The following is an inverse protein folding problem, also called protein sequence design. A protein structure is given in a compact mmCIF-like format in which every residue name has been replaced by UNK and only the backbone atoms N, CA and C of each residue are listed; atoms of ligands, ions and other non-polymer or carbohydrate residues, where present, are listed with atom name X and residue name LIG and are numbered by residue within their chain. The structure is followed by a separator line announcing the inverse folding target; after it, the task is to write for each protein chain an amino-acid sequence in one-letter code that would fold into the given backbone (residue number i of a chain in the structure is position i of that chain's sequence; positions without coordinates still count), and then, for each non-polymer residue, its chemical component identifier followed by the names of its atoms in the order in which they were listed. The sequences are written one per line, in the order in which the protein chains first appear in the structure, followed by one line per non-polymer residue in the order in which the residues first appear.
data_IF_645537242657
#
_entry.id   IF_645537242657
#
_cell.length_a   1.000
_cell.length_b   1.000
_cell.length_c   1.000
_cell.angle_alpha   90.00
_cell.angle_beta   90.00
_cell.angle_gamma   90.00
#
_symmetry.space_group_name_H-M   'P 1'
#
loop_
_entity.id
_entity.type
_entity.pdbx_description
1 polymer ?
#
# COMPACT_ATOMS: atom_id res chain seq x y z
N UNK A 1 10.08 -12.88 -14.52
CA UNK A 1 10.30 -13.36 -13.38
C UNK A 1 8.87 -14.47 -13.38
N UNK A 2 8.53 -15.67 -13.09
CA UNK A 2 7.42 -16.21 -13.43
C UNK A 2 6.96 -16.90 -11.54
N UNK A 3 6.80 -16.15 -11.01
CA UNK A 3 6.05 -16.34 -9.67
C UNK A 3 4.57 -15.89 -9.61
N UNK A 4 3.76 -16.59 -9.30
CA UNK A 4 2.56 -16.70 -8.84
C UNK A 4 2.51 -15.53 -8.25
N UNK A 5 1.22 -14.65 -8.70
CA UNK A 5 0.54 -13.22 -8.40
C UNK A 5 0.15 -13.02 -7.43
N UNK A 6 -0.13 -12.28 -6.11
CA UNK A 6 -0.38 -12.09 -4.91
C UNK A 6 -0.43 -11.01 -4.32
N UNK A 7 -0.87 -10.51 -2.69
CA UNK A 7 -1.16 -9.91 -2.37
C UNK A 7 -0.45 -10.12 -0.89
N UNK A 8 0.78 -9.32 -0.40
CA UNK A 8 1.28 -9.33 0.88
C UNK A 8 0.75 -8.43 1.89
N UNK A 9 0.53 -8.61 2.94
CA UNK A 9 0.36 -7.52 4.17
C UNK A 9 1.73 -7.69 4.68
N UNK A 10 2.36 -6.45 5.00
CA UNK A 10 3.29 -6.32 5.97
C UNK A 10 2.36 -6.18 7.53
N UNK A 11 3.39 -7.17 8.19
CA UNK A 11 3.37 -7.21 9.10
C UNK A 11 4.12 -6.29 10.59
N UNK A 12 5.38 -6.36 9.87
CA UNK A 12 6.45 -5.81 10.29
C UNK A 12 8.28 -5.80 9.22
N UNK A 13 8.55 -4.87 9.88
CA UNK A 13 10.05 -4.39 8.43
C UNK A 13 10.72 -3.56 9.56
N UNK A 14 12.18 -4.48 9.59
CA UNK A 14 13.58 -4.32 10.47
C UNK A 14 14.62 -4.43 9.16
N UNK A 15 15.56 -3.55 9.61
CA UNK A 15 16.63 -3.32 9.23
C UNK A 15 17.41 -4.81 9.17
N UNK A 16 18.51 -5.45 8.26
CA UNK A 16 19.07 -6.47 8.45
C UNK A 16 20.38 -6.45 7.62
N UNK A 17 21.48 -6.86 7.83
CA UNK A 17 22.80 -6.66 6.98
C UNK A 17 21.93 -8.01 6.24
N UNK A 18 22.83 -7.80 4.75
CA UNK A 18 23.31 -9.20 3.69
C UNK A 18 24.24 -9.69 3.37
N UNK A 19 24.14 -10.32 4.10
CA UNK A 19 25.79 -11.00 2.96
C UNK A 19 25.58 -11.10 1.69
N UNK A 20 25.78 -10.71 0.42
CA UNK A 20 26.32 -10.78 -0.72
C UNK A 20 27.47 -11.72 -0.63
N UNK A 21 27.45 -12.68 -1.19
CA UNK A 21 28.76 -13.38 -1.96
C UNK A 21 29.38 -13.14 -3.15
N UNK A 22 29.92 -11.88 -2.61
CA UNK A 22 31.00 -11.04 -3.66
C UNK A 22 32.08 -11.70 -3.47
N UNK A 23 33.00 -12.61 -4.99
CA UNK A 23 34.33 -13.17 -5.26
C UNK A 23 35.20 -12.32 -4.43
N UNK A 24 36.51 -12.55 -4.01
CA UNK A 24 37.55 -12.48 -2.57
C UNK A 24 38.49 -11.08 -3.35
N UNK A 25 38.34 -10.19 -3.48
CA UNK A 25 39.26 -9.54 -3.72
C UNK A 25 38.82 -7.72 -3.42
N UNK A 26 37.68 -6.92 -2.83
CA UNK A 26 37.44 -5.86 -2.06
C UNK A 26 36.67 -6.18 -1.18
N UNK A 27 36.40 -5.28 0.29
CA UNK A 27 36.04 -5.29 1.36
C UNK A 27 34.94 -5.46 1.12
N UNK A 28 34.80 -6.76 2.09
CA UNK A 28 32.96 -6.98 2.41
C UNK A 28 32.19 -5.82 2.88
N UNK A 29 31.26 -5.57 1.74
CA UNK A 29 30.38 -4.14 1.52
C UNK A 29 28.92 -4.79 2.41
N UNK A 30 29.11 -4.93 3.49
CA UNK A 30 27.36 -5.11 4.07
C UNK A 30 26.69 -4.08 3.94
N UNK A 31 25.92 -5.02 2.79
CA UNK A 31 24.56 -4.27 2.10
C UNK A 31 23.71 -4.21 3.19
N UNK A 32 22.59 -2.97 3.39
CA UNK A 32 21.29 -2.92 3.97
C UNK A 32 20.43 -3.59 3.39
N UNK A 33 19.77 -4.19 3.76
CA UNK A 33 18.77 -4.90 3.21
C UNK A 33 17.56 -4.49 4.58
N UNK A 34 16.25 -4.98 4.05
CA UNK A 34 14.98 -5.06 5.27
C UNK A 34 14.79 -6.66 5.10
N UNK A 35 14.83 -6.86 6.61
CA UNK A 35 13.35 -7.98 6.79
C UNK A 35 11.88 -8.18 6.91
N UNK A 36 11.30 -8.65 6.31
CA UNK A 36 9.70 -8.24 5.99
C UNK A 36 9.42 -9.43 6.82
N UNK A 37 8.24 -9.33 7.74
CA UNK A 37 7.20 -10.18 8.24
C UNK A 37 5.95 -9.96 7.12
N UNK A 38 5.32 -10.49 6.91
CA UNK A 38 4.37 -10.59 5.38
C UNK A 38 3.35 -11.91 6.53
N UNK A 39 1.94 -11.55 5.76
CA UNK A 39 0.64 -12.57 5.19
C UNK A 39 0.45 -12.42 3.60
N UNK A 40 0.62 -13.81 3.48
CA UNK A 40 0.34 -14.02 2.20
C UNK A 40 -0.86 -14.14 1.60
N UNK A 41 -1.08 -13.88 0.29
CA UNK A 41 -2.64 -13.58 0.03
C UNK A 41 -2.20 -13.95 -1.40
N UNK A 42 -2.85 -15.23 -1.84
CA UNK A 42 -2.59 -16.01 -3.69
C UNK A 42 -3.95 -16.43 -3.87
N UNK A 43 -4.32 -15.82 -4.50
CA UNK A 43 -5.81 -16.45 -5.37
C UNK A 43 -5.55 -18.18 -5.07
N UNK A 44 -6.88 -18.88 -4.65
CA UNK A 44 -7.12 -20.29 -4.51
C UNK A 44 -5.85 -20.87 -3.82
N UNK A 45 -5.46 -20.53 -2.62
CA UNK A 45 -4.33 -20.54 -1.65
C UNK A 45 -4.82 -20.31 -0.49
N UNK A 46 -4.80 -20.85 0.84
CA UNK A 46 -4.90 -20.43 2.46
C UNK A 46 -3.84 -19.41 2.54
N UNK A 47 -4.58 -18.29 2.73
CA UNK A 47 -3.17 -17.31 3.30
C UNK A 47 -2.13 -17.42 4.35
N UNK A 48 -1.16 -17.38 4.43
CA UNK A 48 0.29 -17.47 4.91
C UNK A 48 1.00 -16.64 5.47
N UNK A 49 1.91 -17.11 6.88
CA UNK A 49 2.72 -16.11 7.09
C UNK A 49 4.09 -16.56 6.45
N UNK A 50 4.75 -15.52 6.66
CA UNK A 50 6.30 -15.95 6.12
C UNK A 50 7.25 -14.99 6.83
N UNK A 51 9.01 -14.84 6.71
CA UNK A 51 9.23 -13.83 6.60
C UNK A 51 10.66 -13.32 4.88
N UNK A 52 10.14 -12.22 4.35
CA UNK A 52 11.63 -12.46 3.72
C UNK A 52 12.69 -11.25 3.66
N UNK A 53 13.63 -11.44 3.07
CA UNK A 53 15.06 -10.69 3.18
C UNK A 53 15.07 -10.36 1.93
N UNK A 54 14.65 -8.98 1.55
CA UNK A 54 14.95 -8.04 0.16
C UNK A 54 15.43 -6.46 0.54
N UNK A 55 16.23 -6.19 -0.74
CA UNK A 55 16.25 -4.97 -0.74
C UNK A 55 15.39 -4.03 -1.79
N UNK A 56 15.11 -2.94 -0.95
CA UNK A 56 14.21 -1.78 -1.33
C UNK A 56 14.89 -0.56 -1.18
N UNK A 57 14.38 -0.06 -2.82
CA UNK A 57 14.89 1.38 -2.25
C UNK A 57 13.80 2.33 -1.11
N UNK A 58 14.91 3.35 -0.47
CA UNK A 58 14.04 4.11 0.51
C UNK A 58 12.89 4.76 0.22
N UNK A 59 12.14 4.62 -0.81
CA UNK A 59 11.40 5.35 -1.60
C UNK A 59 10.33 3.83 -1.54
N UNK A 60 10.78 2.53 -1.71
CA UNK A 60 9.42 1.31 -1.62
C UNK A 60 9.22 1.12 -0.15
N UNK A 61 10.71 1.03 0.40
CA UNK A 61 10.15 1.08 2.21
C UNK A 61 9.00 2.26 2.53
N UNK A 62 9.01 3.21 2.52
CA UNK A 62 7.72 3.89 2.41
C UNK A 62 6.52 3.77 2.23
N UNK A 63 6.46 2.72 1.38
CA UNK A 63 5.15 1.94 0.98
C UNK A 63 5.10 0.82 1.40
N UNK A 64 5.75 0.06 2.18
CA UNK A 64 5.99 -1.19 3.25
C UNK A 64 6.24 -1.00 4.36
N UNK A 65 4.94 0.07 4.88
CA UNK A 65 4.95 -0.07 6.56
C UNK A 65 4.44 -1.12 7.22
N UNK A 66 4.29 -1.59 8.41
CA UNK A 66 3.45 -2.47 9.01
C UNK A 66 1.61 -1.95 8.72
N UNK A 67 0.69 -2.86 8.02
CA UNK A 67 -0.60 -2.05 7.47
C UNK A 67 -0.71 -2.38 6.27
N UNK A 68 0.57 -2.01 5.49
CA UNK A 68 0.30 -1.86 3.89
C UNK A 68 0.20 -2.88 3.64
N UNK A 69 -0.16 -2.96 2.35
CA UNK A 69 -0.41 -4.34 1.29
C UNK A 69 0.33 -4.01 0.27
N UNK A 70 1.17 -5.00 -0.38
CA UNK A 70 1.65 -4.76 -1.62
C UNK A 70 2.11 -5.98 -2.31
N UNK A 71 2.15 -5.76 -3.94
CA UNK A 71 2.36 -6.84 -4.29
C UNK A 71 3.65 -7.79 -3.71
N UNK A 72 2.98 -9.14 -4.20
CA UNK A 72 3.86 -10.14 -4.08
C UNK A 72 4.03 -11.23 -5.82
N UNK A 73 5.03 -11.95 -6.11
CA UNK A 73 5.31 -12.99 -6.62
C UNK A 73 5.97 -14.29 -6.17
N UNK A 74 4.97 -14.85 -5.81
CA UNK A 74 5.32 -16.65 -5.06
C UNK A 74 5.96 -17.22 -6.04
N UNK A 75 6.91 -17.77 -6.04
CA UNK A 75 7.77 -19.29 -6.31
C UNK A 75 6.62 -20.47 -6.24
N UNK A 76 5.56 -21.01 -7.52
CA UNK A 76 5.21 -22.35 -7.34
C UNK A 76 5.58 -23.73 -6.47
N UNK A 77 7.02 -23.92 -6.45
CA UNK A 77 7.28 -24.77 -6.05
C UNK A 77 8.02 -24.77 -4.72
N UNK A 78 7.95 -23.41 -3.83
CA UNK A 78 8.74 -22.85 -2.74
C UNK A 78 7.76 -21.84 -2.22
N UNK A 79 6.86 -21.82 -1.89
CA UNK A 79 6.42 -20.79 -1.20
C UNK A 79 7.15 -19.98 -0.43
N UNK A 80 8.20 -19.92 0.29
CA UNK A 80 9.36 -19.20 0.97
C UNK A 80 9.88 -18.49 -0.03
N UNK A 81 10.13 -18.92 -0.90
CA UNK A 81 10.70 -17.91 -2.40
C UNK A 81 10.01 -17.49 -2.43
N UNK A 82 10.13 -16.04 -2.30
CA UNK A 82 8.70 -14.63 -2.83
C UNK A 82 9.67 -13.25 -2.80
N UNK A 83 9.08 -12.37 -3.75
CA UNK A 83 9.86 -11.11 -3.82
C UNK A 83 8.22 -10.02 -3.61
N UNK A 84 8.60 -9.03 -3.02
CA UNK A 84 7.58 -8.15 -2.57
C UNK A 84 7.51 -7.07 -3.79
N UNK A 85 6.85 -6.13 -3.99
CA UNK A 85 7.14 -5.12 -4.32
C UNK A 85 5.74 -4.18 -4.07
N UNK A 86 6.25 -2.62 -4.80
CA UNK A 86 5.26 -1.85 -4.61
C UNK A 86 4.09 -2.01 -5.86
N UNK A 87 3.32 -2.15 -5.82
CA UNK A 87 2.29 -1.85 -7.18
C UNK A 87 2.24 -0.52 -7.65
N UNK A 88 2.83 -0.79 -9.47
CA UNK A 88 3.12 0.59 -10.09
C UNK A 88 1.48 1.18 -9.51
N UNK A 89 0.85 2.62 -9.53
CA UNK A 89 -0.18 3.32 -8.61
C UNK A 89 -0.72 3.80 -9.51
N UNK A 90 -0.27 3.26 -11.28
CA UNK A 90 -0.92 3.09 -12.35
C UNK A 90 -1.42 2.02 -12.29
N UNK A 91 -1.56 0.98 -12.32
CA UNK A 91 -1.73 -0.36 -12.56
C UNK A 91 -2.58 -1.18 -11.75
N UNK A 92 -2.50 -0.86 -10.59
CA UNK A 92 -3.29 -1.29 -9.47
C UNK A 92 -4.72 -0.92 -9.26
N UNK A 93 -4.49 0.92 -9.40
CA UNK A 93 -5.49 1.75 -9.02
C UNK A 93 -6.62 2.29 -10.08
N UNK A 94 -6.62 2.20 -10.76
CA UNK A 94 -7.56 3.49 -11.78
C UNK A 94 -8.98 2.62 -12.38
N UNK A 95 -8.23 1.12 -12.67
CA UNK A 95 -9.33 -0.05 -13.12
C UNK A 95 -10.53 0.02 -11.63
N UNK A 96 -9.77 -0.05 -10.03
CA UNK A 96 -9.81 -0.51 -8.89
C UNK A 96 -11.05 0.71 -7.97
N UNK A 97 -10.09 1.87 -8.56
CA UNK A 97 -10.97 3.09 -7.96
C UNK A 97 -12.38 3.56 -8.63
N UNK A 98 -12.19 3.51 -9.85
CA UNK A 98 -13.50 4.00 -10.57
C UNK A 98 -14.72 2.84 -10.55
N UNK A 99 -14.34 1.64 -10.02
CA UNK A 99 -15.10 0.56 -9.75
C UNK A 99 -15.65 0.63 -8.37
N UNK A 100 -14.73 1.48 -7.18
CA UNK A 100 -15.24 1.44 -5.86
C UNK A 100 -15.94 2.53 -5.92
N UNK A 101 -15.41 3.37 -6.85
CA UNK A 101 -16.33 4.89 -6.38
C UNK A 101 -17.65 4.36 -6.82
N UNK A 102 -18.27 4.13 -8.39
CA UNK A 102 -19.21 2.88 -8.94
C UNK A 102 -19.95 2.16 -8.06
N UNK A 103 -19.38 1.17 -7.78
CA UNK A 103 -20.49 0.28 -7.10
C UNK A 103 -20.13 -0.12 -5.37
N UNK A 104 -18.85 0.24 -4.91
CA UNK A 104 -19.03 1.05 -3.68
C UNK A 104 -19.89 1.20 -2.97
N UNK A 105 -20.26 0.96 -1.54
CA UNK A 105 -20.90 1.47 -0.57
C UNK A 105 -20.22 2.60 -0.08
N UNK A 106 -21.08 3.71 0.42
CA UNK A 106 -20.80 5.34 0.66
C UNK A 106 -20.62 5.05 1.80
N UNK A 107 -19.23 5.56 2.28
CA UNK A 107 -18.98 5.90 3.56
C UNK A 107 -18.04 7.47 4.05
N UNK A 108 -18.14 8.33 4.81
CA UNK A 108 -17.39 9.20 5.55
C UNK A 108 -15.86 8.29 6.20
N UNK A 109 -14.77 9.28 5.46
CA UNK A 109 -13.76 9.05 6.23
C UNK A 109 -12.93 10.32 6.66
N UNK A 110 -12.42 10.02 8.55
CA UNK A 110 -11.80 11.15 8.57
C UNK A 110 -10.32 11.35 8.84
N UNK A 111 -9.45 12.15 8.09
CA UNK A 111 -8.25 12.24 7.80
C UNK A 111 -7.25 12.18 9.29
N UNK A 112 -6.76 11.42 9.66
CA UNK A 112 -5.96 11.15 10.48
C UNK A 112 -4.06 11.20 10.43
N UNK A 113 -3.81 11.44 9.35
CA UNK A 113 -2.46 11.90 8.71
C UNK A 113 -2.21 11.84 7.12
N UNK A 114 -1.83 12.51 6.36
CA UNK A 114 -1.45 12.62 5.12
C UNK A 114 0.20 13.28 5.41
N UNK A 115 0.89 11.97 4.54
CA UNK A 115 2.26 11.69 3.93
C UNK A 115 2.54 12.05 2.36
N UNK A 116 3.59 13.24 2.43
CA UNK A 116 3.71 12.69 0.50
C UNK A 116 4.23 11.79 0.40
N UNK A 117 4.25 10.95 -0.30
CA UNK A 117 5.47 9.86 -0.98
C UNK A 117 6.50 10.41 -1.79
N UNK A 118 7.42 10.15 -1.89
CA UNK A 118 8.56 10.93 -3.03
C UNK A 118 8.57 10.41 -3.72
N UNK A 119 7.86 10.59 -4.53
CA UNK A 119 7.92 9.19 -6.35
C UNK A 119 8.63 10.32 -7.06
N UNK A 120 9.66 9.39 -8.19
CA UNK A 120 9.96 10.28 -9.23
C UNK A 120 9.01 10.62 -9.98
N UNK A 121 8.01 11.35 -9.33
CA UNK A 121 7.05 12.40 -11.02
C UNK A 121 7.43 13.50 -11.91
N UNK A 122 7.39 13.20 -12.95
CA UNK A 122 8.40 14.38 -13.85
C UNK A 122 7.46 15.17 -13.97
N UNK A 123 6.88 16.29 -12.60
CA UNK A 123 6.54 17.20 -12.86
C UNK A 123 5.32 18.12 -13.27
N UNK A 124 4.15 16.93 -13.72
CA UNK A 124 2.69 17.55 -14.02
C UNK A 124 1.77 16.66 -13.58
N UNK A 125 1.97 15.59 -12.49
CA UNK A 125 0.77 14.92 -11.78
C UNK A 125 0.70 15.66 -10.34
N UNK A 126 -0.81 15.21 -10.16
CA UNK A 126 -1.69 15.36 -8.63
C UNK A 126 -0.53 14.85 -7.85
N UNK A 127 -0.43 15.32 -6.83
CA UNK A 127 0.63 14.60 -5.29
C UNK A 127 0.22 13.37 -5.22
N UNK A 128 1.06 12.48 -5.07
CA UNK A 128 0.55 10.89 -4.59
C UNK A 128 0.64 11.65 -2.75
N UNK A 129 0.07 11.08 -1.81
CA UNK A 129 -0.17 11.25 -0.54
C UNK A 129 -0.47 9.87 -0.15
N UNK A 130 0.17 9.56 0.94
CA UNK A 130 -0.31 8.16 1.44
C UNK A 130 -0.87 8.59 2.97
N UNK A 131 -2.56 8.53 2.63
CA UNK A 131 -3.54 8.90 3.56
C UNK A 131 -3.88 7.76 4.65
N UNK A 132 -3.87 7.91 5.80
CA UNK A 132 -4.40 7.31 7.04
C UNK A 132 -5.39 8.09 7.35
N UNK A 133 -6.77 6.73 7.46
CA UNK A 133 -8.08 7.72 7.67
C UNK A 133 -9.26 6.89 8.28
N UNK A 134 -9.95 7.09 9.05
CA UNK A 134 -10.86 6.60 10.08
C UNK A 134 -12.25 6.75 9.16
N UNK A 135 -12.93 5.64 8.48
CA UNK A 135 -13.95 5.37 8.22
C UNK A 135 -15.04 4.97 8.94
N UNK A 136 -16.08 5.77 8.39
CA UNK A 136 -17.48 5.56 9.41
C UNK A 136 -18.92 5.21 8.21
N UNK A 137 -19.09 4.41 7.87
CA UNK A 137 -20.54 3.63 7.42
C UNK A 137 -21.52 3.44 8.36
N UNK A 138 -22.92 3.80 7.56
CA UNK A 138 -24.03 3.56 8.08
C UNK A 138 -24.77 2.58 8.49
N UNK A 139 -23.82 1.17 8.02
CA UNK A 139 -24.37 0.13 8.20
C UNK A 139 -23.38 -0.58 9.01
N UNK A 140 -22.08 -0.25 9.27
CA UNK A 140 -21.23 -0.56 9.40
C UNK A 140 -21.43 -0.18 11.23
N UNK A 141 -21.02 -1.39 12.48
CA UNK A 141 -20.90 -0.87 13.91
C UNK A 141 -19.80 -0.23 14.74
N UNK A 142 -18.66 0.01 13.99
CA UNK A 142 -17.43 0.44 14.51
C UNK A 142 -16.85 1.26 13.32
N UNK A 143 -16.28 2.00 13.68
CA UNK A 143 -15.31 3.22 12.32
C UNK A 143 -14.32 2.00 12.42
N UNK A 144 -13.72 2.34 11.02
CA UNK A 144 -11.83 0.87 11.25
C UNK A 144 -11.12 2.42 10.50
N UNK A 145 -9.97 2.01 11.16
CA UNK A 145 -8.68 2.58 9.78
C UNK A 145 -8.45 2.23 8.84
N UNK A 146 -8.14 2.52 8.06
CA UNK A 146 -7.34 2.11 6.85
C UNK A 146 -6.58 3.24 6.29
N UNK A 147 -5.41 2.61 5.40
CA UNK A 147 -4.67 3.37 5.08
C UNK A 147 -4.38 2.88 3.44
N UNK A 148 -4.37 4.23 2.56
CA UNK A 148 -4.88 4.48 1.29
C UNK A 148 -3.64 5.12 0.46
N UNK A 149 -2.64 4.76 -0.50
CA UNK A 149 -1.96 5.91 -1.49
C UNK A 149 -2.78 5.96 -2.91
N UNK A 150 -2.48 7.39 -3.07
CA UNK A 150 -3.07 7.57 -4.43
C UNK A 150 -3.00 9.18 -4.24
N UNK A 151 -3.19 9.48 -6.00
CA UNK A 151 -3.27 10.59 -6.04
C UNK A 151 -3.91 11.67 -5.50
N UNK A 152 -3.89 13.07 -4.96
CA UNK A 152 -4.49 14.10 -4.47
C UNK A 152 -4.81 14.90 -5.67
N UNK A 153 -6.17 15.22 -6.25
CA UNK A 153 -6.00 16.71 -6.85
C UNK A 153 -5.64 17.89 -6.21
N UNK A 154 -4.87 18.72 -6.60
CA UNK A 154 -4.15 19.64 -6.39
C UNK A 154 -5.34 20.62 -5.58
N UNK A 155 -6.31 20.91 -6.24
CA UNK A 155 -7.48 21.53 -6.13
C UNK A 155 -8.47 21.04 -4.78
N UNK A 156 -8.04 19.74 -4.24
CA UNK A 156 -8.44 19.10 -3.25
C UNK A 156 -7.47 18.90 -1.70
N UNK A 157 -6.62 19.40 -2.20
CA UNK A 157 -5.00 19.45 -1.34
C UNK A 157 -5.40 20.03 0.03
N UNK A 158 -6.44 20.78 0.66
CA UNK A 158 -6.59 21.36 1.56
C UNK A 158 -7.46 20.63 2.38
N UNK A 159 -8.00 19.04 1.99
CA UNK A 159 -9.31 18.49 2.37
C UNK A 159 -8.57 17.25 2.78
N UNK A 160 -6.85 16.84 2.66
CA UNK A 160 -5.94 16.06 3.43
C UNK A 160 -5.60 16.15 4.81
N UNK A 161 -5.60 17.72 5.53
CA UNK A 161 -5.40 18.34 7.01
C UNK A 161 -6.13 17.25 7.27
N UNK A 162 -5.01 17.44 9.06
CA UNK A 162 -6.01 16.54 9.84
C UNK A 162 -7.21 16.75 10.34
N UNK A 163 -7.98 15.61 11.00
CA UNK A 163 -9.48 15.76 10.87
C UNK A 163 -10.83 16.57 9.96
N UNK A 164 -10.08 16.61 8.44
CA UNK A 164 -10.98 16.47 7.84
C UNK A 164 -11.86 15.45 7.62
N UNK A 165 -12.89 15.84 6.90
CA UNK A 165 -14.07 14.87 5.97
C UNK A 165 -13.95 14.44 4.47
N UNK A 166 -13.61 13.50 4.22
CA UNK A 166 -13.45 12.89 2.92
C UNK A 166 -14.48 12.20 2.73
N UNK A 167 -15.16 12.07 1.42
CA UNK A 167 -16.32 11.13 1.06
C UNK A 167 -15.83 9.97 0.35
N UNK A 168 -16.22 8.68 0.81
CA UNK A 168 -15.31 7.83 0.33
C UNK A 168 -16.13 7.00 -0.40
N UNK A 169 -15.92 5.81 -1.18
CA UNK A 169 -16.92 4.69 -1.34
C UNK A 169 -15.57 3.41 -1.02
N UNK A 170 -16.22 1.80 -0.85
CA UNK A 170 -15.34 0.89 -0.55
C UNK A 170 -16.41 -0.94 -0.93
N UNK A 171 -15.59 -1.52 -0.78
CA UNK A 171 -16.42 -2.79 -0.74
C UNK A 171 -16.52 -3.60 -0.08
N UNK A 172 -15.66 -3.47 0.84
CA UNK A 172 -15.29 -4.59 2.10
C UNK A 172 -14.57 -3.75 3.51
N UNK A 173 -14.71 -4.12 4.85
CA UNK A 173 -14.28 -3.84 5.80
C UNK A 173 -12.63 -4.34 5.71
N UNK A 174 -11.85 -3.57 5.29
CA UNK A 174 -10.61 -4.01 4.99
C UNK A 174 -9.55 -2.98 5.60
N UNK A 175 -8.31 -2.66 4.92
CA UNK A 175 -7.03 -2.08 5.44
C UNK A 175 -6.58 -1.09 4.67
N UNK A 176 -7.63 -1.07 3.72
CA UNK A 176 -7.40 0.33 2.15
C UNK A 176 -7.48 -0.56 0.97
N UNK A 177 -7.58 -1.71 1.27
CA UNK A 177 -7.59 -2.60 -0.86
C UNK A 177 -8.55 -2.24 -1.63
N UNK A 178 -10.23 -1.67 -0.71
CA UNK A 178 -11.03 -1.75 -1.62
C UNK A 178 -11.93 -0.44 -0.94
N UNK A 179 -10.90 0.81 -0.52
CA UNK A 179 -11.29 2.04 -0.55
C UNK A 179 -10.68 2.89 -1.35
N UNK A 180 -11.89 3.74 -1.68
CA UNK A 180 -11.62 4.83 -2.76
C UNK A 180 -12.15 6.35 -2.46
N UNK A 181 -11.25 7.53 -2.80
CA UNK A 181 -11.64 8.67 -2.11
C UNK A 181 -12.18 9.42 -2.92
N UNK A 182 -13.66 9.70 -2.82
CA UNK A 182 -14.52 10.72 -4.33
C UNK A 182 -14.40 11.78 -4.12
N UNK A 183 -13.34 12.37 -4.43
CA UNK A 183 -12.49 14.13 -4.44
C UNK A 183 -13.60 15.16 -4.90
N UNK A 184 -14.61 14.52 -5.84
CA UNK A 184 -15.69 15.40 -6.19
C UNK A 184 -16.89 15.62 -5.48
N UNK A 185 -17.29 14.21 -4.94
CA UNK A 185 -17.97 15.08 -3.54
C UNK A 185 -17.37 15.56 -2.16
N UNK A 186 -16.46 15.49 -2.11
CA UNK A 186 -15.42 16.22 -1.19
C UNK A 186 -15.67 17.33 -1.32
N UNK A 187 -15.06 17.77 -2.11
CA UNK A 187 -15.39 19.31 -2.51
C UNK A 187 -16.33 20.65 -3.02
N UNK A 188 -18.02 19.16 -2.78
CA UNK A 188 -19.03 19.74 -2.51
C UNK A 188 -19.87 19.87 -1.06
N UNK A 189 -19.51 18.89 -0.33
CA UNK A 189 -19.87 18.87 0.78
C UNK A 189 -18.79 20.30 1.90
#
# INVERSE_FOLDING_TARGET
MRGQAGEATVLGVRPCAMTTFVVPHDARRTESGHRFWVRIQVPGHQPYETRVRQRVSDMDLELMRPGDIVGCRVDPGDRERLVLHVPNPDEATRVSIAKVLSDGRRASATVLAATPIAADYSGHDDPVLRLDLELKAWDEPQPWRVRIVQPVPLTAIELVDLGRRLEVAFFTVDRGASVAVDWAASLAD
#
